data_IF_613493148891
#
_entry.id   IF_613493148891
#
_cell.length_a   1.000
_cell.length_b   1.000
_cell.length_c   1.000
_cell.angle_alpha   90.00
_cell.angle_beta   90.00
_cell.angle_gamma   90.00
#
_symmetry.space_group_name_H-M   'P 1'
#
loop_
_entity.id
_entity.type
_entity.pdbx_description
1 polymer ?
#
# COMPACT_ATOMS: atom_id res chain seq x y z
N UNK A 1 -11.73 12.67 17.04
CA UNK A 1 -11.88 13.25 16.27
C UNK A 1 -10.80 13.11 15.37
N UNK A 2 -11.51 13.68 13.99
CA UNK A 2 -10.98 13.00 12.64
C UNK A 2 -9.94 13.52 11.68
N UNK A 3 -8.72 13.37 11.48
CA UNK A 3 -7.83 13.56 10.41
C UNK A 3 -6.71 14.45 11.54
N UNK A 4 -5.03 13.91 11.01
CA UNK A 4 -4.20 15.17 9.88
C UNK A 4 -3.48 13.94 8.84
N UNK A 5 -4.14 13.59 7.74
CA UNK A 5 -2.55 12.62 6.67
C UNK A 5 -1.84 13.82 6.23
N UNK A 6 -0.75 14.43 7.02
CA UNK A 6 0.19 15.83 6.25
C UNK A 6 1.58 14.62 6.04
N UNK A 7 2.08 14.89 5.08
CA UNK A 7 3.31 15.38 4.45
C UNK A 7 4.87 15.25 5.62
N UNK A 8 5.84 14.81 5.22
CA UNK A 8 6.98 15.33 5.41
C UNK A 8 8.39 14.31 4.66
N UNK A 9 9.64 14.66 4.58
CA UNK A 9 10.34 14.39 3.16
C UNK A 9 11.65 13.91 2.79
N UNK A 10 11.88 13.85 1.74
CA UNK A 10 13.00 13.48 0.78
C UNK A 10 14.39 12.80 1.43
N UNK A 11 14.62 11.42 0.77
CA UNK A 11 15.80 11.41 0.35
C UNK A 11 15.53 9.72 -0.91
N UNK A 12 15.81 10.40 -2.12
CA UNK A 12 16.76 10.21 -2.60
C UNK A 12 17.71 8.93 -3.14
N UNK A 13 17.23 8.58 -4.64
CA UNK A 13 17.74 8.16 -5.97
C UNK A 13 16.63 8.14 -6.89
N UNK A 14 16.95 8.83 -8.35
CA UNK A 14 16.73 8.39 -9.56
C UNK A 14 16.70 6.92 -9.78
N UNK A 15 15.39 6.52 -9.82
CA UNK A 15 15.28 4.57 -10.37
C UNK A 15 14.08 4.99 -10.87
N UNK A 16 13.85 4.26 -12.39
CA UNK A 16 12.17 4.69 -12.83
C UNK A 16 11.25 3.87 -12.16
N UNK A 17 10.89 4.74 -11.27
CA UNK A 17 9.39 3.81 -10.36
C UNK A 17 7.88 2.70 -10.74
N UNK A 18 8.45 1.99 -10.98
CA UNK A 18 7.89 0.84 -11.69
C UNK A 18 8.23 -0.59 -10.90
N UNK A 19 8.82 -0.61 -10.17
CA UNK A 19 8.96 -2.18 -9.39
C UNK A 19 8.07 -1.75 -8.09
N UNK A 20 7.02 -2.72 -9.46
CA UNK A 20 5.71 -3.23 -9.17
C UNK A 20 6.19 -4.41 -8.05
N UNK A 21 5.49 -4.58 -7.08
CA UNK A 21 5.62 -5.78 -5.98
C UNK A 21 4.91 -6.72 -6.59
N UNK A 22 5.37 -7.84 -6.63
CA UNK A 22 4.72 -9.67 -7.22
C UNK A 22 3.63 -9.81 -6.12
N UNK A 23 2.88 -10.99 -6.75
CA UNK A 23 1.89 -12.01 -5.74
C UNK A 23 2.96 -12.65 -5.09
N UNK A 24 2.94 -12.19 -3.64
CA UNK A 24 3.83 -13.31 -2.53
C UNK A 24 4.95 -12.37 -2.25
N UNK A 25 5.04 -11.31 -2.08
CA UNK A 25 6.03 -10.78 -2.24
C UNK A 25 5.82 -9.71 -0.71
N UNK A 26 6.51 -9.75 0.53
CA UNK A 26 6.98 -8.93 1.23
C UNK A 26 6.94 -7.71 1.43
N UNK A 27 6.25 -7.20 1.70
CA UNK A 27 5.94 -5.66 1.61
C UNK A 27 5.92 -5.01 3.05
N UNK A 28 6.38 -3.67 3.05
CA UNK A 28 6.30 -3.09 4.66
C UNK A 28 5.62 -1.62 3.83
N UNK A 29 4.90 -0.58 5.06
CA UNK A 29 4.59 0.64 4.86
C UNK A 29 4.42 1.31 6.12
N UNK A 30 4.89 2.53 6.00
CA UNK A 30 5.01 3.48 7.51
C UNK A 30 3.32 3.51 8.03
N UNK A 31 2.33 3.17 8.95
CA UNK A 31 1.38 4.14 9.24
C UNK A 31 1.26 4.61 10.57
N UNK A 32 1.23 6.12 10.53
CA UNK A 32 1.27 6.98 11.70
C UNK A 32 2.50 6.74 12.65
N UNK A 33 2.59 6.31 13.77
CA UNK A 33 4.28 5.65 14.22
C UNK A 33 4.30 4.34 14.16
N UNK A 34 3.66 3.49 13.65
CA UNK A 34 3.51 2.10 13.40
C UNK A 34 4.14 1.72 11.84
N UNK A 35 4.98 0.46 11.98
CA UNK A 35 5.54 -0.55 10.21
C UNK A 35 4.31 -1.07 10.73
N UNK A 36 3.67 -1.40 9.33
CA UNK A 36 2.77 -2.50 8.64
C UNK A 36 3.75 -3.34 7.74
N UNK A 37 3.78 -4.78 7.91
CA UNK A 37 4.09 -5.66 7.34
C UNK A 37 3.21 -6.58 6.61
N UNK A 38 3.41 -6.79 5.51
CA UNK A 38 2.43 -8.02 4.77
C UNK A 38 2.87 -8.55 3.96
N UNK A 39 2.02 -9.15 3.09
CA UNK A 39 2.16 -9.83 1.95
C UNK A 39 1.40 -8.82 0.58
N UNK A 40 1.60 -9.48 -0.57
CA UNK A 40 0.99 -8.72 -1.54
C UNK A 40 0.29 -10.16 -1.95
N UNK A 41 -1.15 -10.00 -1.83
CA UNK A 41 -2.12 -10.61 -2.17
C UNK A 41 -2.32 -10.74 -3.47
N UNK A 42 -2.65 -9.28 -4.37
CA UNK A 42 -3.16 -9.22 -5.08
C UNK A 42 -2.74 -7.81 -5.54
N UNK A 43 -2.89 -7.46 -7.38
CA UNK A 43 -2.54 -6.07 -7.70
C UNK A 43 -3.53 -5.87 -8.48
N UNK A 44 -3.80 -4.73 -8.41
CA UNK A 44 -4.98 -3.57 -9.37
C UNK A 44 -4.20 -2.59 -9.79
N UNK A 45 -4.24 -2.73 -10.86
CA UNK A 45 -4.04 -1.70 -12.04
C UNK A 45 -5.09 -0.43 -12.30
N UNK A 46 -5.92 -0.51 -11.34
CA UNK A 46 -7.39 0.43 -11.46
C UNK A 46 -7.96 0.66 -10.47
N UNK A 47 -9.26 1.74 -10.07
CA UNK A 47 -9.81 2.11 -8.99
C UNK A 47 -10.25 1.12 -8.58
N UNK A 48 -10.16 0.69 -7.17
CA UNK A 48 -10.64 -0.19 -6.94
C UNK A 48 -10.87 -0.34 -5.04
N UNK A 49 -12.37 -0.31 -4.67
CA UNK A 49 -12.69 -0.34 -3.46
C UNK A 49 -13.09 -1.37 -3.04
N UNK A 50 -12.67 -1.30 -1.25
CA UNK A 50 -12.66 -2.56 -0.71
C UNK A 50 -13.47 -2.08 0.61
N UNK A 51 -14.28 -3.04 1.11
CA UNK A 51 -14.52 -3.07 2.69
C UNK A 51 -13.10 -4.09 3.45
N UNK A 52 -12.78 -3.00 4.53
CA UNK A 52 -11.67 -4.08 4.71
C UNK A 52 -11.88 -3.88 6.71
N UNK A 53 -12.15 -4.78 7.59
CA UNK A 53 -12.41 -4.88 8.92
C UNK A 53 -13.88 -3.70 9.06
N UNK A 54 -14.71 -3.74 8.15
CA UNK A 54 -15.90 -2.66 8.27
C UNK A 54 -15.92 -1.62 7.78
N UNK A 55 -14.79 -1.18 7.32
CA UNK A 55 -14.16 0.14 7.12
C UNK A 55 -13.99 0.06 5.39
N UNK A 56 -14.77 1.23 4.73
CA UNK A 56 -14.75 1.31 3.13
C UNK A 56 -13.31 1.66 2.45
N UNK A 57 -12.59 1.09 1.96
CA UNK A 57 -11.23 1.83 1.58
C UNK A 57 -11.22 2.06 0.26
N UNK A 58 -11.13 3.05 -0.28
CA UNK A 58 -10.61 3.28 -2.25
C UNK A 58 -9.44 3.14 -2.20
N UNK A 59 -8.73 2.88 -3.44
CA UNK A 59 -7.39 3.18 -4.07
C UNK A 59 -7.62 3.34 -5.12
N UNK A 60 -7.07 4.85 -5.87
CA UNK A 60 -6.89 4.98 -7.17
C UNK A 60 -5.71 4.12 -7.41
N UNK A 61 -6.11 2.85 -7.78
CA UNK A 61 -5.26 2.30 -8.73
C UNK A 61 -5.19 2.25 -10.11
N UNK A 62 -3.73 2.21 -10.80
CA UNK A 62 -3.26 2.79 -12.02
C UNK A 62 -2.42 1.67 -12.80
N UNK A 63 -2.12 1.84 -13.98
CA UNK A 63 -1.52 1.24 -14.43
C UNK A 63 0.26 1.89 -14.06
N UNK A 64 0.25 3.24 -14.05
CA UNK A 64 1.55 3.69 -13.62
C UNK A 64 1.92 3.85 -12.27
N UNK A 65 0.28 3.77 -10.86
CA UNK A 65 0.66 3.97 -9.48
C UNK A 65 -0.59 2.67 -9.26
N UNK A 66 -0.51 1.28 -9.38
CA UNK A 66 -1.37 0.25 -9.23
C UNK A 66 -1.45 0.01 -7.44
N UNK A 67 -2.76 -0.48 -6.93
CA UNK A 67 -3.29 -0.82 -5.95
C UNK A 67 -2.64 -1.98 -5.41
N UNK A 68 -2.68 -2.32 -4.71
CA UNK A 68 -2.03 -3.41 -3.98
C UNK A 68 -2.80 -3.65 -2.80
N UNK A 69 -3.23 -5.03 -2.36
CA UNK A 69 -4.38 -5.74 -1.81
C UNK A 69 -3.19 -6.65 -1.03
N UNK A 70 -2.81 -6.34 0.69
CA UNK A 70 -1.53 -7.12 1.64
C UNK A 70 -2.24 -7.23 2.74
N UNK A 71 -1.76 -8.89 2.69
CA UNK A 71 -2.52 -9.70 3.99
C UNK A 71 -1.38 -9.22 4.99
N UNK A 72 -1.50 -8.83 5.95
CA UNK A 72 -0.93 -8.69 7.00
C UNK A 72 -0.63 -9.92 7.78
N UNK A 73 0.54 -10.49 8.54
CA UNK A 73 0.36 -11.67 9.25
C UNK A 73 -0.77 -11.95 10.43
N UNK A 74 -1.10 -10.57 10.87
CA UNK A 74 -2.39 -10.76 12.02
C UNK A 74 -3.74 -11.17 11.73
N UNK A 75 -3.90 -11.52 10.11
CA UNK A 75 -4.90 -11.92 9.51
C UNK A 75 -5.90 -11.19 9.34
N UNK A 76 -5.36 -9.96 9.48
CA UNK A 76 -6.24 -8.86 8.31
C UNK A 76 -5.71 -8.02 7.17
N UNK A 77 -6.26 -7.40 6.45
CA UNK A 77 -6.14 -7.24 4.83
C UNK A 77 -5.61 -5.42 5.04
N UNK A 78 -5.33 -5.38 3.66
CA UNK A 78 -5.06 -3.67 3.62
C UNK A 78 -4.93 -3.43 1.86
N UNK A 79 -5.25 -2.38 1.86
CA UNK A 79 -5.19 -1.82 0.57
C UNK A 79 -4.50 -0.53 0.61
N UNK A 80 -3.52 -0.62 -0.31
CA UNK A 80 -2.50 0.52 -0.10
C UNK A 80 -1.83 0.34 -1.45
N UNK A 81 -1.87 1.70 -2.05
CA UNK A 81 -0.75 1.99 -3.30
C UNK A 81 0.66 1.55 -3.50
N UNK A 82 1.13 1.25 -4.87
CA UNK A 82 2.60 1.30 -4.81
C UNK A 82 3.01 1.97 -4.51
N UNK A 83 2.96 3.37 -4.74
CA UNK A 83 3.75 4.13 -4.46
C UNK A 83 3.86 4.43 -2.75
N UNK A 84 3.08 4.12 -2.26
CA UNK A 84 2.90 3.94 -0.37
C UNK A 84 3.80 2.89 -0.13
N UNK A 85 3.95 2.08 -0.73
CA UNK A 85 5.24 0.72 -0.05
C UNK A 85 6.42 0.46 -0.57
N UNK A 86 7.23 -0.29 0.67
CA UNK A 86 8.72 -0.30 0.26
C UNK A 86 8.93 -2.14 0.38
N UNK A 87 9.94 -2.24 -0.39
CA UNK A 87 10.33 -3.95 -0.20
C UNK A 87 10.95 -3.72 0.79
N UNK A 88 10.04 -5.50 1.51
CA UNK A 88 10.74 -5.38 3.33
C UNK A 88 12.00 -5.93 3.22
#
# INVERSE_FOLDING_TARGET
MNRPARHAPHKGEDAPMTDSFRKGKRVKWNWGQGVGRGRVEERFDRHVERTIEGSKIRRNGSKDNPAYLIKVDDGGEVLKLGSELSAS
#
